data_IF_859560742608
#
_entry.id   IF_859560742608
#
_cell.length_a   1.000
_cell.length_b   1.000
_cell.length_c   1.000
_cell.angle_alpha   90.00
_cell.angle_beta   90.00
_cell.angle_gamma   90.00
#
_symmetry.space_group_name_H-M   'P 1'
#
loop_
_entity.id
_entity.type
_entity.pdbx_description
1 polymer ?
#
# COMPACT_ATOMS: atom_id res chain seq x y z
N UNK A 1 0.03 -2.27 13.80
CA UNK A 1 0.33 -1.05 12.77
C UNK A 1 2.21 -0.64 13.23
N UNK A 2 2.80 -0.75 12.14
CA UNK A 2 4.12 -0.59 11.82
C UNK A 2 4.38 1.06 12.43
N UNK A 3 5.90 0.90 13.07
CA UNK A 3 6.49 2.35 13.42
C UNK A 3 7.10 3.38 12.28
N UNK A 4 7.69 2.52 11.17
CA UNK A 4 8.15 3.17 10.07
C UNK A 4 7.19 2.54 8.67
N UNK A 5 7.04 3.60 7.69
CA UNK A 5 6.50 2.98 6.27
C UNK A 5 7.37 1.77 6.02
N UNK A 6 6.66 1.60 4.70
CA UNK A 6 7.52 0.04 4.13
C UNK A 6 8.22 1.07 3.44
N UNK A 7 9.62 0.28 2.91
CA UNK A 7 10.10 0.94 1.99
C UNK A 7 9.87 -0.17 0.79
N UNK A 8 10.35 0.23 -0.31
CA UNK A 8 9.54 -0.03 -1.53
C UNK A 8 10.39 -1.57 -1.41
N UNK A 9 11.55 -1.63 -1.05
CA UNK A 9 12.60 -2.88 -0.86
C UNK A 9 11.76 -4.17 0.25
N UNK A 10 11.42 -3.20 1.42
CA UNK A 10 11.01 -3.93 2.43
C UNK A 10 9.39 -4.50 1.47
N UNK A 11 8.59 -4.17 1.14
CA UNK A 11 7.19 -4.15 0.46
C UNK A 11 7.68 -5.29 -1.08
N UNK A 12 8.68 -5.35 -1.40
CA UNK A 12 8.77 -5.81 -2.61
C UNK A 12 9.19 -7.58 -2.01
N UNK A 13 10.06 -7.49 -0.94
CA UNK A 13 10.10 -9.01 -0.62
C UNK A 13 9.02 -9.55 0.27
N UNK A 14 8.40 -8.78 0.42
CA UNK A 14 7.19 -9.60 1.17
C UNK A 14 6.57 -9.85 0.09
N UNK A 15 5.86 -9.48 -0.79
CA UNK A 15 4.86 -9.78 -1.55
C UNK A 15 5.15 -10.88 -2.72
N UNK A 16 7.01 -10.87 -3.04
CA UNK A 16 7.82 -11.78 -3.45
C UNK A 16 7.51 -12.82 -2.50
N UNK A 17 8.24 -12.92 -1.24
CA UNK A 17 7.67 -14.03 -0.45
C UNK A 17 6.44 -14.87 -0.08
N UNK A 18 5.49 -14.05 -0.34
CA UNK A 18 3.92 -14.43 -0.41
C UNK A 18 3.70 -15.23 -1.83
N UNK A 19 4.37 -14.76 -3.23
CA UNK A 19 3.86 -15.81 -4.30
C UNK A 19 4.81 -17.19 -4.41
N UNK A 20 6.10 -16.84 -3.78
CA UNK A 20 6.99 -18.15 -3.81
C UNK A 20 6.19 -19.00 -2.56
N UNK A 21 5.63 -18.89 -1.49
CA UNK A 21 4.87 -19.91 -0.41
C UNK A 21 3.40 -20.01 -1.26
N UNK A 22 2.86 -19.31 -2.08
CA UNK A 22 2.07 -19.73 -2.80
C UNK A 22 2.39 -20.94 -4.23
N UNK A 23 3.69 -21.19 -4.41
CA UNK A 23 4.15 -22.21 -5.51
C UNK A 23 3.92 -21.48 -6.93
N UNK A 24 3.36 -19.97 -6.36
CA UNK A 24 3.34 -19.35 -7.91
C UNK A 24 4.42 -18.76 -8.84
N UNK A 25 5.50 -18.84 -8.06
CA UNK A 25 6.81 -18.01 -8.86
C UNK A 25 7.44 -19.09 -9.35
N UNK A 26 7.60 -18.85 -10.68
CA UNK A 26 7.93 -19.06 -12.26
C UNK A 26 9.42 -19.92 -11.84
N UNK A 27 9.79 -21.29 -12.28
CA UNK A 27 11.14 -21.55 -12.92
C UNK A 27 11.74 -20.43 -14.02
N UNK A 28 13.17 -19.88 -14.28
CA UNK A 28 13.45 -19.55 -15.62
C UNK A 28 13.45 -18.11 -15.49
N UNK A 29 13.33 -17.86 -14.03
CA UNK A 29 13.48 -16.15 -13.77
C UNK A 29 14.99 -16.30 -13.54
N UNK A 30 15.78 -15.34 -14.39
CA UNK A 30 17.18 -14.69 -14.36
C UNK A 30 17.05 -13.97 -12.83
N UNK A 31 16.44 -12.97 -12.91
CA UNK A 31 16.68 -11.87 -11.74
C UNK A 31 15.47 -11.56 -11.49
N UNK A 32 15.60 -10.74 -10.04
CA UNK A 32 13.73 -9.92 -9.73
C UNK A 32 14.42 -9.09 -8.62
N UNK A 33 14.41 -7.92 -8.77
CA UNK A 33 15.03 -6.79 -8.23
C UNK A 33 14.30 -5.77 -7.35
N UNK A 34 14.31 -4.97 -6.67
CA UNK A 34 13.34 -3.57 -6.11
C UNK A 34 13.78 -2.45 -6.87
N UNK A 35 13.42 -1.93 -7.60
CA UNK A 35 13.70 -0.52 -7.83
C UNK A 35 13.39 0.34 -6.71
N UNK A 36 13.91 1.66 -6.69
CA UNK A 36 13.16 2.49 -5.80
C UNK A 36 13.80 2.21 -4.22
N UNK A 37 14.55 1.32 -4.08
CA UNK A 37 14.52 0.32 -2.90
C UNK A 37 14.19 1.37 -1.17
N UNK A 38 14.85 2.62 -1.02
CA UNK A 38 15.00 3.27 -0.36
C UNK A 38 13.50 4.06 -0.36
N UNK A 39 12.76 4.24 -1.24
CA UNK A 39 11.57 5.17 -1.49
C UNK A 39 10.61 4.17 -0.33
N UNK A 40 9.70 5.56 0.26
CA UNK A 40 8.67 5.31 1.36
C UNK A 40 7.44 4.93 0.63
N UNK A 41 6.45 4.05 1.06
CA UNK A 41 5.02 3.95 0.44
C UNK A 41 4.47 4.32 1.53
N UNK A 42 4.19 5.57 1.72
CA UNK A 42 3.16 6.28 2.54
C UNK A 42 1.76 6.54 2.54
N UNK A 43 1.24 5.93 1.53
CA UNK A 43 -0.17 6.08 0.91
C UNK A 43 -0.75 4.55 0.22
N UNK A 44 -1.82 4.41 0.29
CA UNK A 44 -2.06 2.91 -0.39
C UNK A 44 -3.53 3.52 -1.78
N UNK A 45 -3.29 5.53 -1.50
CA UNK A 45 -4.04 5.48 -3.19
C UNK A 45 -3.71 5.63 -4.32
N UNK A 46 -2.98 4.43 -4.80
CA UNK A 46 -2.35 3.78 -5.64
C UNK A 46 -3.21 2.48 -6.14
N UNK A 47 -2.79 2.94 -7.91
CA UNK A 47 -3.51 0.81 -8.43
C UNK A 47 -1.81 0.80 -8.75
N UNK A 48 -2.04 -0.85 -8.87
CA UNK A 48 -1.28 -1.65 -9.31
C UNK A 48 -1.05 -2.13 -10.87
N UNK A 49 -0.16 -1.93 -11.53
CA UNK A 49 0.20 -2.14 -13.03
C UNK A 49 1.20 -3.06 -13.34
N UNK A 50 1.18 -4.09 -13.92
CA UNK A 50 1.50 -4.78 -14.28
C UNK A 50 2.07 -4.63 -15.95
N UNK A 51 3.63 -4.18 -16.64
CA UNK A 51 4.07 -4.65 -17.64
C UNK A 51 4.71 -5.52 -18.21
N UNK A 52 4.45 -6.48 -19.09
CA UNK A 52 5.41 -7.16 -19.75
C UNK A 52 5.75 -6.67 -21.34
N UNK A 53 7.03 -6.97 -21.84
CA UNK A 53 8.05 -6.59 -23.09
C UNK A 53 8.75 -7.30 -23.05
N UNK A 54 9.02 -8.24 -23.91
CA UNK A 54 10.61 -8.45 -24.67
C UNK A 54 11.73 -7.75 -24.53
N UNK A 55 12.58 -7.75 -24.17
CA UNK A 55 13.90 -7.14 -24.25
C UNK A 55 14.49 -6.96 -25.35
N UNK A 56 15.03 -5.84 -25.18
CA UNK A 56 15.73 -4.94 -26.61
C UNK A 56 16.99 -6.32 -27.06
N UNK A 57 17.76 -7.04 -26.26
CA UNK A 57 18.67 -8.10 -26.74
C UNK A 57 18.61 -9.30 -26.27
N UNK A 58 18.10 -9.74 -25.01
CA UNK A 58 17.58 -11.36 -24.16
C UNK A 58 16.47 -10.89 -23.86
N UNK A 59 15.89 -11.97 -23.08
CA UNK A 59 14.78 -12.05 -22.35
C UNK A 59 13.46 -10.91 -22.49
N UNK A 60 12.37 -11.41 -21.08
CA UNK A 60 11.23 -10.96 -21.23
C UNK A 60 11.10 -10.41 -20.15
N UNK A 61 10.86 -8.96 -19.77
CA UNK A 61 10.76 -8.23 -18.38
C UNK A 61 9.33 -8.26 -18.15
N UNK A 62 8.79 -8.21 -16.67
CA UNK A 62 8.23 -7.89 -16.03
C UNK A 62 8.35 -6.54 -15.46
N UNK A 63 7.90 -5.34 -15.46
CA UNK A 63 7.65 -4.41 -14.82
C UNK A 63 6.49 -4.04 -13.50
N UNK A 64 7.06 -3.71 -12.45
CA UNK A 64 5.38 -3.15 -12.14
C UNK A 64 5.22 -2.23 -11.08
N UNK A 65 4.58 -1.63 -11.32
CA UNK A 65 4.20 -0.19 -10.42
C UNK A 65 2.93 0.11 -9.96
N UNK A 66 3.82 0.89 -9.44
CA UNK A 66 2.02 1.85 -8.31
C UNK A 66 2.07 2.98 -9.11
N UNK A 67 0.83 3.19 -9.60
CA UNK A 67 0.57 4.42 -9.99
C UNK A 67 -0.97 5.24 -9.48
N UNK A 68 -0.61 5.97 -8.87
CA UNK A 68 -1.49 7.50 -7.93
C UNK A 68 -0.61 8.08 -7.16
N UNK A 69 -0.87 8.50 -5.70
CA UNK A 69 -0.54 8.77 -4.88
C UNK A 69 0.23 7.70 -3.46
N UNK A 70 1.75 7.98 -3.46
CA UNK A 70 2.22 6.92 -2.74
C UNK A 70 3.67 7.45 -1.96
N UNK A 71 4.19 8.63 -2.52
CA UNK A 71 5.11 9.34 -1.20
C UNK A 71 4.46 10.18 -0.79
N UNK A 72 5.59 10.74 0.02
CA UNK A 72 5.64 12.14 1.38
C UNK A 72 4.82 13.31 0.26
N UNK A 73 4.93 13.92 -1.16
CA UNK A 73 4.77 14.65 -1.86
C UNK A 73 3.26 14.00 -2.27
N UNK A 74 2.73 13.21 -2.34
CA UNK A 74 1.37 12.60 -2.34
C UNK A 74 0.91 13.02 -3.97
N UNK A 75 2.26 13.23 -5.19
CA UNK A 75 1.55 13.67 -6.25
C UNK A 75 0.55 12.67 -7.09
N UNK A 76 -0.38 13.39 -7.39
CA UNK A 76 -1.73 12.48 -7.61
C UNK A 76 -1.68 11.33 -9.15
N UNK A 77 -0.31 11.99 -9.53
CA UNK A 77 -0.39 10.72 -11.00
C UNK A 77 1.61 10.53 -11.05
N UNK A 78 1.99 10.43 -9.56
CA UNK A 78 3.17 9.90 -9.78
C UNK A 78 2.68 8.19 -9.86
N UNK A 79 3.70 7.73 -11.07
CA UNK A 79 4.20 6.11 -11.55
C UNK A 79 5.54 5.67 -10.95
N UNK A 80 5.40 5.25 -10.14
CA UNK A 80 6.91 4.55 -9.30
C UNK A 80 6.74 2.90 -9.94
N UNK A 81 7.96 2.61 -10.90
CA UNK A 81 8.38 1.03 -10.84
C UNK A 81 9.30 1.17 -9.43
N UNK A 82 8.39 -0.76 -8.64
CA UNK A 82 8.55 -0.95 -7.71
C UNK A 82 9.49 -2.62 -7.38
N UNK A 83 9.41 -2.87 -8.79
CA UNK A 83 9.63 -4.25 -9.21
C UNK A 83 10.66 -4.25 -10.69
N UNK A 84 11.38 -5.09 -11.08
CA UNK A 84 11.85 -5.71 -12.58
C UNK A 84 12.44 -6.69 -12.28
N UNK A 85 11.28 -7.67 -13.06
CA UNK A 85 11.87 -9.34 -13.10
C UNK A 85 12.27 -10.03 -14.44
N UNK A 86 13.09 -10.30 -14.75
CA UNK A 86 13.49 -11.00 -16.28
C UNK A 86 13.78 -12.49 -16.25
N UNK A 87 13.69 -13.09 -17.09
CA UNK A 87 14.09 -14.11 -18.21
C UNK A 87 14.66 -14.08 -18.57
N UNK A 88 15.79 -15.67 -19.17
CA UNK A 88 16.76 -15.62 -20.18
C UNK A 88 15.94 -15.59 -21.26
N UNK A 89 14.38 -16.50 -21.15
CA UNK A 89 13.55 -17.12 -22.20
C UNK A 89 12.97 -16.10 -22.81
N UNK A 90 12.81 -16.53 -24.46
CA UNK A 90 11.98 -15.22 -25.44
C UNK A 90 10.87 -16.03 -26.21
N UNK A 91 10.23 -17.25 -25.10
CA UNK A 91 9.37 -18.19 -25.84
C UNK A 91 8.03 -17.45 -25.77
N UNK A 92 6.86 -17.48 -26.66
CA UNK A 92 5.67 -17.27 -26.24
C UNK A 92 5.11 -17.99 -24.88
N UNK A 93 5.44 -18.98 -24.42
CA UNK A 93 5.23 -19.13 -23.66
C UNK A 93 5.50 -18.90 -22.43
N UNK A 94 7.07 -18.75 -22.33
CA UNK A 94 7.81 -17.74 -21.24
C UNK A 94 7.05 -16.01 -21.36
N UNK A 95 6.69 -15.53 -22.41
CA UNK A 95 5.10 -14.44 -22.19
C UNK A 95 4.24 -14.40 -21.27
N UNK A 96 3.28 -15.84 -21.62
CA UNK A 96 2.43 -16.11 -20.83
C UNK A 96 2.99 -16.34 -19.58
N UNK A 97 3.45 -16.96 -18.83
CA UNK A 97 4.36 -17.37 -17.84
C UNK A 97 4.44 -15.85 -16.75
N UNK A 98 5.15 -14.80 -17.71
CA UNK A 98 5.62 -13.61 -17.48
C UNK A 98 4.48 -12.69 -17.59
N UNK A 99 3.31 -12.78 -17.54
CA UNK A 99 1.86 -12.42 -17.92
C UNK A 99 1.47 -13.21 -16.93
N UNK A 100 1.18 -14.31 -16.42
CA UNK A 100 0.58 -14.66 -15.18
C UNK A 100 1.24 -14.62 -13.78
N UNK A 101 2.68 -14.40 -13.74
CA UNK A 101 3.45 -13.56 -12.59
C UNK A 101 2.84 -12.20 -12.46
N UNK A 102 2.89 -11.23 -13.58
CA UNK A 102 1.86 -10.05 -13.38
C UNK A 102 0.82 -10.03 -12.81
N UNK A 103 0.06 -10.87 -13.30
CA UNK A 103 -0.96 -10.93 -12.58
C UNK A 103 -1.52 -11.32 -11.29
N UNK A 104 -0.71 -12.26 -10.93
CA UNK A 104 0.06 -12.65 -9.15
C UNK A 104 0.01 -11.87 -8.41
N UNK A 105 1.28 -10.50 -9.00
CA UNK A 105 1.38 -9.43 -8.47
C UNK A 105 0.30 -8.23 -7.67
N UNK A 106 -0.49 -8.12 -8.94
CA UNK A 106 -1.44 -7.07 -8.88
C UNK A 106 -2.55 -7.54 -8.02
N UNK A 107 -2.68 -9.09 -8.05
CA UNK A 107 -3.95 -9.70 -6.87
C UNK A 107 -3.16 -9.55 -5.76
N UNK A 108 -1.94 -10.21 -5.13
CA UNK A 108 -1.13 -10.10 -4.27
C UNK A 108 -0.84 -8.73 -3.63
N UNK A 109 -0.48 -7.23 -4.26
CA UNK A 109 -0.35 -6.57 -3.65
C UNK A 109 -1.75 -5.85 -3.01
N UNK A 110 -2.59 -6.32 -4.43
CA UNK A 110 -4.05 -5.13 -3.83
C UNK A 110 -4.25 -6.04 -2.53
N UNK A 111 -4.62 -7.60 -2.04
CA UNK A 111 -5.08 -8.26 -1.03
C UNK A 111 -3.78 -7.40 0.12
N UNK A 112 -2.57 -7.89 0.22
CA UNK A 112 -1.78 -6.99 1.65
C UNK A 112 -2.16 -5.78 1.56
N UNK A 113 -1.90 -4.71 0.99
CA UNK A 113 -2.54 -3.42 1.56
C UNK A 113 -3.87 -3.45 1.71
N UNK A 114 -4.89 -4.03 1.16
CA UNK A 114 -6.21 -3.95 1.83
C UNK A 114 -6.18 -4.29 2.95
N UNK A 115 -6.08 -5.59 3.11
CA UNK A 115 -5.66 -6.39 4.60
C UNK A 115 -4.90 -5.30 5.51
N UNK A 116 -4.07 -4.43 5.30
CA UNK A 116 -2.78 -3.88 5.91
C UNK A 116 -2.76 -2.47 6.06
N UNK A 117 -4.30 -1.74 5.44
CA UNK A 117 -4.29 -0.44 5.14
C UNK A 117 -3.93 0.54 5.96
N UNK A 118 -3.77 0.40 7.37
CA UNK A 118 -3.08 1.51 8.62
C UNK A 118 -2.34 1.78 8.16
N UNK A 119 -1.00 0.09 8.07
CA UNK A 119 0.16 0.21 7.46
C UNK A 119 0.73 1.14 6.59
N UNK A 120 -0.54 1.34 5.74
CA UNK A 120 -0.35 2.40 4.46
C UNK A 120 -0.59 3.94 4.69
N UNK A 121 -1.29 4.12 5.13
CA UNK A 121 -1.46 5.35 5.71
C UNK A 121 -1.26 5.94 7.00
N UNK A 122 -0.18 6.83 6.65
CA UNK A 122 0.94 7.74 6.89
C UNK A 122 1.30 8.94 7.35
N UNK A 123 0.00 9.75 6.46
CA UNK A 123 -0.15 11.06 6.52
C UNK A 123 -1.55 11.39 6.76
N UNK A 124 -2.02 12.88 6.88
CA UNK A 124 -3.67 13.46 7.65
C UNK A 124 -3.83 13.01 8.89
N UNK A 125 -5.37 12.63 8.78
CA UNK A 125 -5.88 12.86 10.09
C UNK A 125 -7.32 11.58 10.18
N UNK A 126 -6.87 10.93 11.37
CA UNK A 126 -8.02 10.15 11.49
C UNK A 126 -8.97 9.88 12.41
N UNK A 127 -10.50 10.55 11.91
CA UNK A 127 -11.14 9.64 13.18
C UNK A 127 -12.02 8.59 13.26
N UNK A 128 -12.39 8.18 14.28
CA UNK A 128 -12.67 6.77 15.17
C UNK A 128 -13.67 6.81 15.73
N UNK A 129 -14.85 6.41 15.65
CA UNK A 129 -15.99 6.67 16.97
C UNK A 129 -16.56 4.73 17.23
N UNK A 130 -16.40 4.99 18.49
CA UNK A 130 -17.05 3.81 18.81
C UNK A 130 -17.98 3.80 20.04
N UNK A 131 -19.09 2.84 19.92
CA UNK A 131 -19.94 2.84 20.44
C UNK A 131 -20.36 2.20 21.95
N UNK A 132 -21.03 2.35 22.21
CA UNK A 132 -21.11 1.92 23.80
C UNK A 132 -20.38 1.08 24.46
N UNK A 133 -20.34 0.11 23.75
CA UNK A 133 -19.68 -1.70 23.78
C UNK A 133 -18.11 -0.96 23.69
N UNK A 134 -17.46 0.00 23.13
CA UNK A 134 -16.21 0.10 22.73
C UNK A 134 -15.56 -0.14 21.22
N UNK A 135 -16.45 -0.88 20.74
CA UNK A 135 -16.57 -1.51 19.49
C UNK A 135 -16.56 -0.15 18.19
N UNK A 136 -15.22 -0.01 17.48
CA UNK A 136 -15.23 1.06 16.60
C UNK A 136 -16.39 0.90 15.48
N UNK A 137 -17.56 1.44 15.19
CA UNK A 137 -18.56 1.70 14.23
C UNK A 137 -18.74 3.14 12.99
N UNK A 138 -17.69 3.82 13.10
CA UNK A 138 -17.75 4.67 12.54
C UNK A 138 -15.91 5.30 12.03
N UNK A 139 -15.27 5.11 11.06
CA UNK A 139 -14.43 6.23 10.76
C UNK A 139 -14.49 6.70 9.48
N UNK A 140 -13.32 8.01 9.73
CA UNK A 140 -13.21 8.65 8.64
C UNK A 140 -12.03 9.40 8.58
N UNK A 141 -11.26 9.04 7.40
CA UNK A 141 -10.49 9.58 6.89
C UNK A 141 -9.93 11.11 5.98
N UNK A 142 -9.00 12.03 6.13
CA UNK A 142 -8.89 13.04 5.22
C UNK A 142 -7.00 13.62 5.16
N UNK A 143 -6.84 14.82 4.64
CA UNK A 143 -5.77 15.30 4.52
C UNK A 143 -5.80 16.62 5.56
N UNK A 144 -7.34 17.17 6.07
CA UNK A 144 -7.47 18.45 5.90
C UNK A 144 -7.58 18.13 7.54
N UNK A 145 -6.94 19.31 8.42
CA UNK A 145 -7.06 18.83 10.14
C UNK A 145 -8.15 19.86 10.46
N UNK A 146 -8.66 20.55 10.09
CA UNK A 146 -10.29 21.51 10.12
C UNK A 146 -11.63 20.06 10.08
N UNK A 147 -10.97 19.74 8.91
CA UNK A 147 -12.22 18.97 8.48
C UNK A 147 -12.52 17.49 9.30
N UNK A 148 -11.17 17.17 9.81
CA UNK A 148 -11.01 15.90 10.40
C UNK A 148 -11.81 16.52 12.01
N UNK A 149 -11.34 17.80 12.59
CA UNK A 149 -12.08 18.22 13.52
C UNK A 149 -13.41 18.16 13.14
N UNK A 150 -13.69 18.73 12.62
CA UNK A 150 -15.53 19.03 12.39
C UNK A 150 -16.08 17.92 12.63
N UNK A 151 -15.77 16.89 11.79
CA UNK A 151 -15.85 15.30 11.91
C UNK A 151 -16.36 14.79 13.48
N UNK A 152 -14.88 14.90 14.04
CA UNK A 152 -14.56 14.98 15.55
C UNK A 152 -15.93 15.53 16.41
N UNK A 153 -15.76 16.49 16.32
CA UNK A 153 -17.00 17.50 17.26
C UNK A 153 -18.03 17.46 16.96
N UNK A 154 -18.82 16.67 15.89
CA UNK A 154 -19.89 16.51 15.15
C UNK A 154 -20.19 15.46 15.63
N UNK A 155 -19.28 14.06 15.68
CA UNK A 155 -19.72 12.86 16.97
C UNK A 155 -19.73 12.74 18.13
N UNK A 156 -18.44 13.53 18.47
CA UNK A 156 -18.47 13.87 20.00
C UNK A 156 -19.58 13.92 20.68
N UNK A 157 -20.59 14.83 20.25
CA UNK A 157 -21.63 15.34 20.96
C UNK A 157 -22.70 13.80 21.41
N UNK A 158 -22.84 12.88 20.32
CA UNK A 158 -23.46 11.74 20.33
C UNK A 158 -22.91 10.62 20.90
N UNK A 159 -21.29 10.81 20.57
CA UNK A 159 -20.53 9.38 20.97
C UNK A 159 -20.21 9.14 22.08
N UNK A 160 -19.58 8.88 23.13
CA UNK A 160 -19.20 8.58 24.59
C UNK A 160 -17.44 8.54 24.13
N UNK A 161 -17.36 7.99 22.88
CA UNK A 161 -15.64 8.18 22.84
C UNK A 161 -15.69 8.13 21.08
N UNK A 162 -14.93 9.10 20.92
CA UNK A 162 -14.19 9.55 19.62
C UNK A 162 -12.85 9.83 19.75
N UNK A 163 -11.93 9.68 18.79
CA UNK A 163 -10.93 9.68 18.92
C UNK A 163 -10.38 10.02 17.23
N UNK A 164 -9.49 11.36 17.43
CA UNK A 164 -9.11 11.73 16.55
C UNK A 164 -7.66 11.94 16.54
N UNK A 165 -6.77 11.21 15.91
CA UNK A 165 -5.50 11.00 15.52
C UNK A 165 -4.77 11.95 14.70
N UNK A 166 -3.35 11.99 14.59
CA UNK A 166 -2.42 12.32 13.45
C UNK A 166 -1.54 11.29 12.92
N UNK A 167 -1.68 11.33 12.01
CA UNK A 167 -1.31 9.39 11.21
C UNK A 167 0.16 10.17 10.63
N UNK A 168 1.25 11.17 10.90
CA UNK A 168 1.88 11.25 10.74
C UNK A 168 3.09 11.06 12.05
N UNK A 169 2.46 11.67 12.97
CA UNK A 169 3.03 11.29 14.45
C UNK A 169 2.43 9.95 15.29
N UNK A 170 1.28 9.51 14.56
CA UNK A 170 0.79 8.08 15.43
C UNK A 170 0.41 8.54 16.56
N UNK A 171 -0.28 9.89 17.20
CA UNK A 171 -0.64 10.05 18.38
C UNK A 171 -2.36 10.49 17.77
N UNK A 172 -3.19 10.05 19.38
CA UNK A 172 -4.22 10.52 19.24
C UNK A 172 -4.19 12.13 19.53
N UNK A 173 -4.74 12.63 19.05
CA UNK A 173 -4.75 14.77 19.38
C UNK A 173 -5.66 15.02 20.27
N UNK A 174 -7.09 14.71 19.83
CA UNK A 174 -8.23 14.43 20.64
C UNK A 174 -9.03 12.86 21.23
N UNK A 175 -9.32 13.04 22.74
CA UNK A 175 -10.15 12.06 22.99
C UNK A 175 -11.00 12.24 23.51
N UNK A 176 -12.13 12.23 23.38
CA UNK A 176 -13.81 12.94 24.02
C UNK A 176 -13.88 12.06 25.29
N UNK A 177 -13.30 10.91 25.86
CA UNK A 177 -13.38 10.23 26.40
C UNK A 177 -12.49 10.39 27.47
N UNK A 178 -11.44 11.69 27.21
CA UNK A 178 -10.27 11.77 28.52
C UNK A 178 -11.42 13.40 28.86
N UNK A 179 -11.88 14.01 28.27
CA UNK A 179 -12.74 15.28 28.85
C UNK A 179 -13.89 15.18 30.07
N UNK A 180 -14.07 14.18 30.05
CA UNK A 180 -15.13 13.91 31.10
C UNK A 180 -14.84 13.18 32.34
#
# INVERSE_FOLDING_TARGET
>A
MREKPYTVKEFFEKVKEKICNEGNWPDGIDYALPENKELEIRSSEFSVVSQVAYGGSEGIYLDIYLDGSIDEKQEKYSRMRIAVIKTLNESREAMRIMAKLGADWVVDVTAIVNENMEDFTWDGFKVQVYNSEGRKCLGYYCMDKEQARKFYEKYSVTYKRVTLCDMESRKVICDSAAKK
#
